data_IF_682530284137
#
_entry.id   IF_682530284137
#
_cell.length_a   1.000
_cell.length_b   1.000
_cell.length_c   1.000
_cell.angle_alpha   90.00
_cell.angle_beta   90.00
_cell.angle_gamma   90.00
#
_symmetry.space_group_name_H-M   'P 1'
#
loop_
_entity.id
_entity.type
_entity.pdbx_description
1 polymer ?
#
# COMPACT_ATOMS: atom_id res chain seq x y z
N UNK A 1 -11.75 -6.48 15.76
CA UNK A 1 -10.65 -7.38 15.27
C UNK A 1 -11.04 -7.22 13.80
N UNK A 2 -11.98 -7.91 13.45
CA UNK A 2 -13.04 -7.93 12.15
C UNK A 2 -12.33 -6.79 11.07
N UNK A 3 -12.37 -5.57 10.89
CA UNK A 3 -11.85 -4.38 10.50
C UNK A 3 -10.39 -5.05 9.56
N UNK A 4 -9.44 -5.42 10.78
CA UNK A 4 -7.87 -6.07 10.53
C UNK A 4 -7.85 -7.42 9.40
N UNK A 5 -9.13 -8.26 9.87
CA UNK A 5 -8.84 -9.41 9.56
C UNK A 5 -8.84 -9.34 7.76
N UNK A 6 -10.17 -8.46 7.23
CA UNK A 6 -10.88 -8.41 6.16
C UNK A 6 -9.64 -7.43 5.40
N UNK A 7 -9.04 -6.21 6.09
CA UNK A 7 -7.95 -5.33 5.59
C UNK A 7 -6.96 -6.53 5.01
N UNK A 8 -6.30 -7.11 5.86
CA UNK A 8 -5.09 -8.51 5.27
C UNK A 8 -5.83 -9.06 4.33
N UNK A 9 -7.13 -9.49 4.08
CA UNK A 9 -7.30 -10.38 3.00
C UNK A 9 -7.28 -9.61 1.97
N UNK A 10 -7.95 -8.20 1.99
CA UNK A 10 -7.90 -7.29 0.63
C UNK A 10 -6.43 -7.04 0.52
N UNK A 11 -5.84 -6.58 1.26
CA UNK A 11 -3.97 -6.24 0.90
C UNK A 11 -3.21 -7.21 0.45
N UNK A 12 -3.64 -8.33 0.65
CA UNK A 12 -3.13 -9.85 0.02
C UNK A 12 -3.28 -9.79 -1.46
N UNK A 13 -4.50 -9.71 -1.31
CA UNK A 13 -4.83 -9.41 -2.94
C UNK A 13 -4.33 -8.64 -3.72
N UNK A 14 -4.66 -7.07 -3.17
CA UNK A 14 -3.83 -5.97 -3.59
C UNK A 14 -2.35 -6.13 -4.07
N UNK A 15 -1.74 -6.58 -3.00
CA UNK A 15 -0.36 -7.12 -3.75
C UNK A 15 0.27 -7.50 -4.78
N UNK A 16 -0.87 -8.64 -5.15
CA UNK A 16 -0.62 -9.78 -5.96
C UNK A 16 -0.93 -8.91 -7.27
N UNK A 17 -2.30 -8.07 -6.98
CA UNK A 17 -2.78 -7.58 -8.43
C UNK A 17 -2.00 -6.94 -8.82
N UNK A 18 -1.42 -5.79 -7.70
CA UNK A 18 -0.01 -4.97 -8.03
C UNK A 18 1.04 -5.34 -8.78
N UNK A 19 1.72 -5.99 -8.17
CA UNK A 19 3.30 -6.69 -8.93
C UNK A 19 2.80 -6.95 -10.24
N UNK A 20 1.96 -8.38 -10.38
CA UNK A 20 1.26 -8.48 -11.81
C UNK A 20 1.40 -7.49 -12.39
N UNK A 21 0.37 -6.32 -12.25
CA UNK A 21 0.23 -5.97 -13.10
C UNK A 21 1.58 -4.47 -13.65
N UNK A 22 2.27 -4.47 -12.51
CA UNK A 22 3.40 -3.64 -12.90
C UNK A 22 4.81 -4.63 -13.47
N UNK A 23 4.05 -5.53 -13.49
CA UNK A 23 5.16 -6.81 -14.42
C UNK A 23 4.66 -6.83 -16.33
N UNK A 24 3.02 -6.76 -15.58
CA UNK A 24 2.89 -6.65 -17.75
C UNK A 24 2.93 -5.04 -18.02
N UNK A 25 3.24 -4.04 -17.32
CA UNK A 25 3.80 -3.05 -17.58
C UNK A 25 5.35 -2.76 -18.46
N UNK A 26 6.18 -3.38 -17.23
CA UNK A 26 7.82 -3.32 -17.26
C UNK A 26 7.35 -4.23 -18.65
N UNK A 27 7.37 -5.42 -19.05
CA UNK A 27 7.45 -6.27 -19.68
C UNK A 27 7.23 -5.92 -20.88
N UNK A 28 5.90 -4.94 -21.22
CA UNK A 28 5.49 -4.12 -22.53
C UNK A 28 6.42 -3.46 -23.12
N UNK A 29 6.84 -2.23 -21.72
CA UNK A 29 7.29 -0.81 -21.81
C UNK A 29 9.02 -1.71 -22.31
N UNK A 30 9.83 -2.34 -21.99
CA UNK A 30 10.93 -2.91 -22.65
C UNK A 30 10.76 -3.92 -23.96
N UNK A 31 9.26 -4.13 -24.31
CA UNK A 31 9.31 -4.89 -25.69
C UNK A 31 9.38 -3.62 -26.57
N UNK A 32 8.42 -2.43 -26.34
CA UNK A 32 7.85 -1.72 -27.45
C UNK A 32 8.42 -0.30 -27.19
N UNK A 33 8.98 0.32 -25.69
CA UNK A 33 9.22 1.20 -25.68
C UNK A 33 10.83 1.37 -24.70
N UNK A 34 11.99 0.61 -25.27
CA UNK A 34 12.67 0.73 -24.73
C UNK A 34 13.20 1.67 -24.72
N UNK A 35 14.09 2.52 -23.93
CA UNK A 35 14.50 4.26 -23.52
C UNK A 35 16.07 3.79 -23.85
N UNK A 36 16.39 3.44 -25.07
CA UNK A 36 17.72 2.94 -25.84
C UNK A 36 18.82 4.24 -25.41
N UNK A 37 18.00 5.43 -25.53
CA UNK A 37 19.44 6.54 -25.67
C UNK A 37 20.02 6.58 -23.97
N UNK A 38 18.95 6.38 -23.00
CA UNK A 38 19.20 6.65 -21.94
C UNK A 38 19.80 5.51 -21.23
N UNK A 39 19.15 4.17 -21.16
CA UNK A 39 20.24 3.02 -21.61
C UNK A 39 21.24 3.02 -21.75
N UNK A 40 21.49 3.46 -22.92
CA UNK A 40 23.19 3.52 -23.43
C UNK A 40 24.23 4.41 -22.74
N UNK A 41 23.91 5.09 -21.73
CA UNK A 41 24.46 5.47 -21.17
C UNK A 41 24.62 4.79 -19.27
N UNK A 42 23.91 3.72 -19.42
CA UNK A 42 24.68 2.82 -18.17
C UNK A 42 25.80 2.01 -18.36
N UNK A 43 25.94 1.46 -17.25
CA UNK A 43 26.98 0.00 -17.29
C UNK A 43 25.97 -1.06 -18.18
N UNK A 44 26.70 -1.91 -18.33
CA UNK A 44 25.83 -3.19 -18.86
C UNK A 44 24.44 -3.78 -18.32
N UNK A 45 25.35 -4.13 -17.28
CA UNK A 45 24.01 -4.64 -16.13
C UNK A 45 23.41 -3.98 -15.04
N UNK A 46 22.67 -3.24 -15.44
CA UNK A 46 21.93 -1.94 -14.50
C UNK A 46 20.86 -3.18 -13.62
N UNK A 47 20.84 -2.89 -12.39
CA UNK A 47 20.24 -2.89 -11.51
C UNK A 47 18.77 -2.46 -11.09
N UNK A 48 17.78 -3.21 -11.16
CA UNK A 48 16.46 -2.89 -10.98
C UNK A 48 15.85 -3.05 -10.06
N UNK A 49 14.80 -2.15 -9.64
CA UNK A 49 14.20 -1.98 -8.37
C UNK A 49 12.46 -2.10 -9.18
N UNK A 50 11.78 -3.08 -8.49
CA UNK A 50 10.25 -2.55 -8.77
C UNK A 50 9.15 -1.93 -7.89
N UNK A 51 9.59 -0.68 -8.05
CA UNK A 51 8.87 0.47 -7.02
C UNK A 51 7.35 0.05 -6.91
N UNK A 52 6.58 0.34 -5.79
CA UNK A 52 5.89 -0.19 -5.28
C UNK A 52 5.42 1.18 -4.68
N UNK A 53 4.70 2.03 -5.09
CA UNK A 53 4.28 3.38 -4.54
C UNK A 53 2.88 2.83 -3.18
N UNK A 54 3.07 3.24 -1.87
CA UNK A 54 1.71 3.40 -1.51
C UNK A 54 0.99 4.74 -0.79
N UNK A 55 0.04 4.91 -1.29
CA UNK A 55 -0.86 6.59 -1.04
C UNK A 55 -1.80 6.44 0.23
N UNK A 56 -2.37 7.51 0.61
CA UNK A 56 -3.21 7.78 1.51
C UNK A 56 -2.57 7.16 3.20
N UNK A 57 -1.23 6.66 3.40
CA UNK A 57 -1.34 5.94 5.05
C UNK A 57 -1.30 7.09 5.86
N UNK A 58 -1.51 8.34 6.22
CA UNK A 58 -2.22 9.38 7.38
C UNK A 58 -3.39 8.64 7.36
N UNK A 59 -4.28 8.69 6.43
CA UNK A 59 -5.80 8.70 6.71
C UNK A 59 -6.08 6.77 7.15
N UNK A 60 -5.15 6.10 6.31
CA UNK A 60 -5.39 4.88 6.70
C UNK A 60 -4.92 4.63 7.93
N UNK A 61 -3.69 5.08 8.47
CA UNK A 61 -3.49 4.76 10.06
C UNK A 61 -4.46 5.49 10.79
N UNK A 62 -4.77 6.77 10.76
CA UNK A 62 -6.48 7.55 11.59
C UNK A 62 -7.19 6.73 11.36
N UNK A 63 -7.77 6.33 10.73
CA UNK A 63 -8.60 5.47 10.29
C UNK A 63 -8.57 4.25 11.33
N UNK A 64 -7.75 3.28 11.48
CA UNK A 64 -7.78 2.07 12.14
C UNK A 64 -7.51 2.90 13.08
N UNK A 65 -6.58 3.87 14.07
CA UNK A 65 -6.87 4.04 15.47
C UNK A 65 -7.94 4.90 15.56
N UNK A 66 -8.86 5.65 15.04
CA UNK A 66 -10.18 5.79 15.72
C UNK A 66 -10.91 4.86 15.65
N UNK A 67 -11.10 3.88 15.00
CA UNK A 67 -11.57 2.39 14.88
C UNK A 67 -11.17 1.85 16.39
N UNK A 68 -9.89 1.83 16.63
CA UNK A 68 -9.26 1.19 17.91
C UNK A 68 -9.00 2.15 19.33
N UNK A 69 -9.62 3.19 19.01
CA UNK A 69 -9.60 3.94 20.43
C UNK A 69 -10.97 4.68 20.29
N UNK A 70 -11.62 5.22 19.53
CA UNK A 70 -13.10 5.69 19.29
C UNK A 70 -14.00 5.00 19.25
N UNK A 71 -15.19 5.37 19.19
CA UNK A 71 -16.59 4.18 18.58
C UNK A 71 -16.84 5.03 17.71
N UNK A 72 -16.70 4.22 16.69
CA UNK A 72 -17.24 4.12 14.67
C UNK A 72 -18.33 3.72 14.72
N UNK A 73 -19.04 4.27 14.48
CA UNK A 73 -20.35 3.84 13.79
C UNK A 73 -20.09 3.93 12.03
N UNK A 74 -20.54 3.05 11.26
CA UNK A 74 -20.73 3.16 9.49
C UNK A 74 -22.27 3.36 9.68
N UNK A 75 -22.56 4.96 8.64
CA UNK A 75 -23.84 4.87 8.17
C UNK A 75 -23.87 4.18 6.97
N UNK A 76 -25.05 3.34 6.42
CA UNK A 76 -25.24 2.54 5.16
C UNK A 76 -26.32 3.06 4.98
N UNK A 77 -26.25 3.27 3.40
CA UNK A 77 -27.46 2.90 2.33
C UNK A 77 -28.25 1.67 2.36
N UNK A 78 -29.53 1.72 1.55
CA UNK A 78 -30.31 0.62 1.56
C UNK A 78 -29.74 -0.54 0.77
N UNK A 79 -28.09 -0.63 0.23
CA UNK A 79 -27.71 -1.57 0.04
C UNK A 79 -27.03 -2.68 1.03
N UNK A 80 -26.78 -1.88 2.42
CA UNK A 80 -25.53 -1.86 3.11
C UNK A 80 -23.97 -1.30 2.74
N UNK A 81 -23.85 -0.21 1.95
CA UNK A 81 -22.61 -0.06 1.86
C UNK A 81 -22.40 1.69 2.59
N UNK A 82 -21.27 1.31 3.15
CA UNK A 82 -21.26 2.28 4.04
C UNK A 82 -20.29 3.68 3.43
N UNK A 83 -21.29 4.64 3.51
CA UNK A 83 -21.25 6.09 2.58
C UNK A 83 -20.58 6.93 3.49
N UNK A 84 -21.04 6.93 5.16
CA UNK A 84 -19.89 7.60 5.86
C UNK A 84 -19.99 7.52 7.26
N UNK A 85 -18.88 7.88 8.44
CA UNK A 85 -19.05 7.24 9.57
C UNK A 85 -19.00 8.28 10.62
N UNK A 86 -19.95 7.70 11.86
CA UNK A 86 -19.85 8.55 12.71
C UNK A 86 -18.60 8.28 14.05
N UNK A 87 -18.36 9.02 14.47
CA UNK A 87 -16.99 8.86 15.31
C UNK A 87 -17.30 9.82 16.72
N UNK A 88 -17.68 8.48 18.03
CA UNK A 88 -17.80 9.07 19.14
C UNK A 88 -16.55 8.86 19.81
N UNK A 89 -16.22 10.00 20.86
CA UNK A 89 -15.08 9.93 21.47
C UNK A 89 -13.45 10.59 20.46
N UNK A 90 -12.48 10.77 21.70
CA UNK A 90 -11.10 11.01 20.25
C UNK A 90 -10.25 10.27 20.31
N UNK A 91 -9.00 10.23 19.16
CA UNK A 91 -8.18 9.71 18.94
C UNK A 91 -6.72 10.13 18.33
N UNK A 92 -5.95 9.31 18.73
CA UNK A 92 -4.55 10.02 18.23
C UNK A 92 -4.63 9.91 16.67
N UNK A 93 -3.59 11.02 16.53
CA UNK A 93 -4.28 11.67 14.70
C UNK A 93 -2.52 10.91 14.53
N UNK A 94 -2.12 10.60 13.18
CA UNK A 94 -0.15 10.49 12.81
C UNK A 94 0.12 11.73 12.46
N UNK A 95 1.18 11.71 12.99
CA UNK A 95 2.37 12.92 12.75
C UNK A 95 2.00 13.87 13.87
N UNK A 96 1.50 13.33 15.21
CA UNK A 96 1.61 14.01 16.82
C UNK A 96 2.18 13.32 17.67
N UNK A 97 3.84 12.66 17.25
CA UNK A 97 4.62 12.25 18.19
C UNK A 97 3.56 10.93 18.74
N UNK A 98 2.54 10.37 18.54
CA UNK A 98 2.31 9.86 19.43
C UNK A 98 2.11 8.09 18.77
N UNK A 99 3.00 7.59 19.51
CA UNK A 99 3.43 5.71 19.32
C UNK A 99 2.09 5.11 19.27
N UNK A 100 0.78 5.23 19.83
CA UNK A 100 -0.41 4.53 19.25
C UNK A 100 -0.55 4.69 17.95
N UNK A 101 -0.64 5.60 17.44
CA UNK A 101 -1.55 5.92 16.03
C UNK A 101 0.06 5.71 14.74
N UNK A 102 0.97 6.20 15.33
CA UNK A 102 2.88 6.11 14.65
C UNK A 102 2.97 4.92 14.68
N UNK A 103 3.04 3.75 15.67
CA UNK A 103 3.26 2.50 15.26
C UNK A 103 1.90 1.83 14.24
N UNK A 104 0.78 2.03 13.99
CA UNK A 104 -0.23 1.52 12.92
C UNK A 104 0.57 2.35 11.83
N UNK A 105 0.97 3.32 11.43
CA UNK A 105 1.10 3.58 10.06
C UNK A 105 2.65 2.80 9.64
N UNK A 106 3.81 2.78 10.74
CA UNK A 106 4.66 1.84 10.65
C UNK A 106 4.29 0.50 9.95
N UNK A 107 3.32 -0.39 11.23
CA UNK A 107 2.58 -2.07 10.20
C UNK A 107 2.10 -1.27 9.50
N UNK A 108 1.28 -0.62 8.92
CA UNK A 108 0.77 -0.42 7.57
C UNK A 108 1.73 -0.77 6.68
N UNK A 109 3.09 0.41 6.54
CA UNK A 109 4.12 0.04 5.48
C UNK A 109 4.86 -1.16 5.26
N UNK A 110 5.11 -1.70 6.64
CA UNK A 110 6.16 -2.99 6.68
C UNK A 110 4.80 -4.42 6.42
N UNK A 111 3.98 -4.21 6.78
CA UNK A 111 3.07 -5.08 6.18
C UNK A 111 2.69 -5.28 4.75
N UNK A 112 2.30 -4.23 4.33
CA UNK A 112 2.27 -4.00 2.64
C UNK A 112 3.63 -4.63 1.83
N UNK A 113 5.02 -4.16 2.57
CA UNK A 113 6.05 -4.50 1.84
C UNK A 113 6.41 -6.08 2.13
N UNK A 114 6.07 -6.42 2.93
CA UNK A 114 6.01 -7.74 3.30
C UNK A 114 5.19 -8.62 2.38
N UNK A 115 3.90 -8.50 2.11
CA UNK A 115 3.10 -9.08 1.33
C UNK A 115 3.52 -8.38 -0.33
N UNK A 116 4.02 -7.53 -0.41
CA UNK A 116 4.52 -7.12 -1.91
C UNK A 116 5.79 -8.12 -2.45
N UNK A 117 6.99 -8.59 -1.58
CA UNK A 117 7.90 -9.61 -1.64
C UNK A 117 7.12 -10.96 -1.42
N UNK A 118 6.13 -11.28 -1.70
CA UNK A 118 6.14 -12.75 -1.78
C UNK A 118 5.43 -12.71 -3.09
N UNK A 119 5.53 -11.86 -4.12
CA UNK A 119 5.02 -11.95 -5.45
C UNK A 119 6.55 -11.83 -6.59
N UNK A 120 6.14 -12.93 -7.41
CA UNK A 120 7.64 -12.66 -8.64
C UNK A 120 7.53 -11.07 -9.71
N UNK A 121 8.60 -10.89 -9.59
CA UNK A 121 8.92 -9.65 -10.79
C UNK A 121 9.32 -10.04 -11.94
N UNK A 122 8.82 -9.32 -12.92
CA UNK A 122 9.92 -8.95 -14.11
C UNK A 122 10.87 -8.63 -14.10
N UNK A 123 11.98 -9.27 -14.46
CA UNK A 123 13.48 -9.50 -14.52
C UNK A 123 14.20 -9.76 -13.32
N UNK A 124 13.13 -10.32 -12.60
CA UNK A 124 13.99 -10.40 -10.90
C UNK A 124 14.48 -9.01 -10.45
N UNK A 125 13.37 -7.72 -10.58
CA UNK A 125 13.73 -6.81 -10.32
C UNK A 125 13.17 -6.69 -8.39
N UNK A 126 14.23 -5.95 -8.01
CA UNK A 126 14.30 -5.85 -6.45
C UNK A 126 13.22 -5.00 -6.06
N UNK A 127 12.44 -5.56 -5.13
CA UNK A 127 10.92 -5.27 -4.52
C UNK A 127 11.80 -3.58 -3.60
N UNK A 128 11.13 -2.55 -3.84
CA UNK A 128 11.05 -1.70 -3.29
C UNK A 128 9.36 -0.73 -2.74
N UNK A 129 9.25 -0.19 -1.50
CA UNK A 129 8.30 0.34 -1.99
C UNK A 129 8.42 2.05 -1.50
N UNK A 130 7.88 3.35 -1.82
CA UNK A 130 7.70 4.64 -1.17
C UNK A 130 6.07 4.64 -0.96
N UNK A 131 6.46 5.89 0.38
CA UNK A 131 5.30 6.57 0.16
C UNK A 131 5.61 7.86 0.00
N UNK A 132 4.43 7.95 -1.20
CA UNK A 132 4.41 9.09 -2.26
C UNK A 132 3.22 9.40 -3.17
#
# INVERSE_FOLDING_TARGET
>A
NEVMEKFGVMTDWLANLYVNTLNCIHYMHDKYSYESLQMALHDRDVFRTMACGIAGLSVCADSLSAIKYAKVKPIRNEEGISLYFEVEGDFPKYGNDDDRVDDIAVFLVENMMNKIRKNKTYRNAYHTQSVL
#
